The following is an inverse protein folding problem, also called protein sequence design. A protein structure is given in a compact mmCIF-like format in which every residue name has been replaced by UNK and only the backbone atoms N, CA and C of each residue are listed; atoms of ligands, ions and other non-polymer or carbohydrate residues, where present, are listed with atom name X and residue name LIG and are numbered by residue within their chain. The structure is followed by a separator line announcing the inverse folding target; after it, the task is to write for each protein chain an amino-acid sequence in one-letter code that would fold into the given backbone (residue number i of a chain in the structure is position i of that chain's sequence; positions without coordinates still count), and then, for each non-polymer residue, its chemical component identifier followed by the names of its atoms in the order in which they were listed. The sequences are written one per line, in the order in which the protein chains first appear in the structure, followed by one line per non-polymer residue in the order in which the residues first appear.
data_IF_491962356799
#
_entry.id   IF_491962356799
#
_cell.length_a   1.000
_cell.length_b   1.000
_cell.length_c   1.000
_cell.angle_alpha   90.00
_cell.angle_beta   90.00
_cell.angle_gamma   90.00
#
_symmetry.space_group_name_H-M   'P 1'
#
loop_
_entity.id
_entity.type
_entity.pdbx_description
1 polymer ?
#
# COMPACT_ATOMS: atom_id res chain seq x y z
N UNK A 1 22.20 7.62 -45.67
CA UNK A 1 21.46 6.64 -44.43
C UNK A 1 22.20 5.87 -43.92
N UNK A 2 22.66 6.28 -42.35
CA UNK A 2 22.95 5.88 -41.29
C UNK A 2 22.56 6.70 -40.19
N UNK A 3 21.85 6.13 -39.04
CA UNK A 3 21.58 6.75 -38.17
C UNK A 3 22.07 7.61 -37.25
N UNK A 4 21.80 8.85 -36.69
CA UNK A 4 22.26 9.46 -35.59
C UNK A 4 21.61 7.99 -34.00
N UNK A 5 23.09 8.02 -33.75
CA UNK A 5 23.00 7.11 -32.18
C UNK A 5 22.54 8.91 -31.35
N UNK A 6 21.20 9.03 -31.02
CA UNK A 6 20.80 9.81 -30.05
C UNK A 6 21.46 8.89 -28.54
N UNK A 7 22.74 9.00 -28.14
CA UNK A 7 22.30 9.19 -26.50
C UNK A 7 21.80 10.01 -26.02
N UNK A 8 20.53 8.99 -25.20
CA UNK A 8 19.58 9.80 -24.55
C UNK A 8 20.30 9.57 -23.56
N UNK A 9 21.05 10.77 -23.15
CA UNK A 9 21.62 11.76 -21.94
C UNK A 9 20.27 11.65 -21.09
N UNK A 10 19.52 10.52 -20.35
CA UNK A 10 18.57 11.49 -19.29
C UNK A 10 19.34 12.22 -18.41
N UNK A 11 19.57 13.72 -18.70
CA UNK A 11 19.21 14.70 -17.48
C UNK A 11 18.57 14.25 -16.59
N UNK A 12 19.48 15.10 -15.40
CA UNK A 12 18.91 15.19 -13.85
C UNK A 12 17.94 14.51 -13.29
N UNK A 13 18.04 13.77 -12.02
CA UNK A 13 18.19 14.59 -10.55
C UNK A 13 19.33 14.90 -10.19
N UNK A 14 19.06 16.55 -10.18
CA UNK A 14 19.70 16.78 -9.06
C UNK A 14 19.78 16.53 -7.23
N UNK A 15 20.54 16.58 -6.95
CA UNK A 15 20.88 16.31 -5.12
C UNK A 15 20.07 16.53 -4.29
N UNK A 16 19.08 15.62 -3.67
CA UNK A 16 17.90 16.17 -2.85
C UNK A 16 18.21 15.03 -2.02
N UNK A 17 18.56 15.14 -0.86
CA UNK A 17 18.59 14.42 0.41
C UNK A 17 18.07 13.08 -0.35
N UNK A 18 18.85 12.22 -0.19
CA UNK A 18 17.68 10.98 -0.50
C UNK A 18 17.50 10.01 0.89
N UNK A 19 16.43 10.75 1.90
CA UNK A 19 16.37 9.84 2.49
C UNK A 19 14.89 8.80 1.88
N UNK A 20 15.06 7.68 2.51
CA UNK A 20 14.77 6.40 2.50
C UNK A 20 13.33 6.48 1.88
N UNK A 21 12.57 5.96 1.12
CA UNK A 21 10.90 6.07 1.33
C UNK A 21 10.13 5.06 1.90
N UNK A 22 9.10 5.67 2.35
CA UNK A 22 8.11 4.51 2.86
C UNK A 22 7.42 4.11 1.98
N UNK A 23 7.20 2.39 2.33
CA UNK A 23 5.97 1.65 1.69
C UNK A 23 5.08 2.38 0.56
N UNK A 24 4.57 3.46 1.21
CA UNK A 24 3.14 4.16 -0.07
C UNK A 24 4.18 4.22 -1.23
N UNK A 25 5.22 5.30 -0.69
CA UNK A 25 5.91 5.84 -1.56
C UNK A 25 6.40 4.93 -2.80
N UNK A 26 7.12 3.98 -2.44
CA UNK A 26 7.69 2.87 -3.26
C UNK A 26 6.46 2.06 -4.00
N UNK A 27 5.26 1.77 -3.34
CA UNK A 27 4.43 1.25 -4.29
C UNK A 27 3.58 1.90 -4.90
N UNK A 28 3.24 2.91 -4.79
CA UNK A 28 2.34 4.33 -5.75
C UNK A 28 3.77 4.21 -7.00
N UNK A 29 5.16 4.73 -7.07
CA UNK A 29 6.55 4.33 -8.26
C UNK A 29 5.96 3.10 -8.96
N UNK A 30 5.79 1.82 -8.22
CA UNK A 30 5.69 0.74 -8.87
C UNK A 30 4.40 0.17 -9.56
N UNK A 31 3.35 0.92 -9.26
CA UNK A 31 2.26 0.63 -9.35
C UNK A 31 1.15 1.50 -9.89
N UNK A 32 1.32 2.53 -9.86
CA UNK A 32 0.54 3.55 -10.21
C UNK A 32 1.53 4.60 -10.78
N UNK A 33 2.26 4.38 -12.19
CA UNK A 33 3.42 5.20 -12.53
C UNK A 33 2.39 6.76 -13.09
N UNK A 34 3.16 7.74 -12.47
CA UNK A 34 2.74 8.94 -13.02
C UNK A 34 1.54 9.64 -11.54
N UNK A 35 1.20 8.99 -10.70
CA UNK A 35 0.70 9.29 -9.54
C UNK A 35 1.37 9.52 -8.60
N UNK A 36 0.74 10.60 -7.55
CA UNK A 36 1.00 11.18 -6.21
C UNK A 36 0.89 10.75 -5.07
N UNK A 37 0.42 11.05 -4.16
CA UNK A 37 0.23 10.19 -2.71
C UNK A 37 -0.90 11.23 -2.43
N UNK A 38 -1.31 12.63 -3.33
CA UNK A 38 -2.25 13.27 -3.04
C UNK A 38 -3.79 11.99 -4.33
N UNK A 39 -2.91 10.98 -4.94
CA UNK A 39 -4.54 10.58 -5.69
C UNK A 39 -4.27 9.23 -4.71
N UNK A 40 -3.77 8.54 -3.55
CA UNK A 40 -4.04 7.59 -3.36
C UNK A 40 -4.08 8.06 -1.78
N UNK A 41 -5.08 9.03 -1.28
CA UNK A 41 -5.98 9.34 0.09
C UNK A 41 -6.46 8.51 0.11
N UNK A 42 -7.32 8.08 1.31
CA UNK A 42 -7.75 7.37 1.75
C UNK A 42 -9.32 7.31 1.29
N UNK A 43 -9.88 8.46 0.77
CA UNK A 43 -11.22 8.88 0.26
C UNK A 43 -10.92 7.99 -1.67
N UNK A 44 -10.04 8.58 -1.97
CA UNK A 44 -9.85 8.36 -3.35
C UNK A 44 -8.92 6.81 -3.50
N UNK A 45 -8.93 6.05 -2.55
CA UNK A 45 -8.45 4.91 -2.36
C UNK A 45 -9.69 4.12 -2.44
N UNK A 46 -10.57 5.01 -1.60
CA UNK A 46 -12.01 3.81 -1.79
C UNK A 46 -13.10 4.18 -3.08
N UNK A 47 -12.75 5.17 -3.24
CA UNK A 47 -13.74 5.55 -4.61
C UNK A 47 -12.85 4.81 -5.58
N UNK A 48 -11.77 4.80 -6.10
CA UNK A 48 -11.24 3.97 -7.10
C UNK A 48 -11.09 2.13 -6.71
N UNK A 49 -10.63 2.10 -5.75
CA UNK A 49 -10.20 0.49 -5.46
C UNK A 49 -12.03 -0.32 -5.43
N UNK A 50 -12.48 0.49 -4.24
CA UNK A 50 -13.69 -0.26 -3.73
C UNK A 50 -15.00 -0.44 -5.06
N UNK A 51 -15.03 0.80 -5.17
CA UNK A 51 -16.32 1.76 -5.53
C UNK A 51 -15.84 1.32 -7.41
N UNK A 52 -15.03 2.00 -7.84
CA UNK A 52 -15.08 1.77 -9.59
C UNK A 52 -14.29 0.16 -9.88
N UNK A 53 -13.79 -0.53 -8.99
CA UNK A 53 -13.15 -1.52 -8.85
C UNK A 53 -12.03 -1.70 -9.70
N UNK A 54 -11.31 -0.59 -9.35
CA UNK A 54 -10.03 -0.55 -10.24
C UNK A 54 -8.68 -1.42 -9.76
N UNK A 55 -8.13 -2.29 -10.57
CA UNK A 55 -7.68 -3.16 -10.29
C UNK A 55 -6.06 -2.79 -9.97
N UNK A 56 -5.56 -1.14 -10.59
CA UNK A 56 -4.31 -0.67 -9.72
C UNK A 56 -4.03 -0.71 -8.71
N UNK A 57 -5.16 0.44 -7.64
CA UNK A 57 -5.45 1.19 -6.70
C UNK A 57 -6.00 -0.38 -5.62
N UNK A 58 -6.27 -1.74 -6.21
CA UNK A 58 -6.59 -2.74 -5.64
C UNK A 58 -5.08 -3.06 -5.36
N UNK A 59 -3.84 -3.40 -6.35
CA UNK A 59 -2.78 -3.87 -5.94
C UNK A 59 -1.68 -2.74 -5.33
N UNK A 60 -2.30 -1.72 -5.44
CA UNK A 60 -1.36 -0.67 -4.58
C UNK A 60 -1.79 -0.80 -3.04
N UNK A 61 -2.88 -1.11 -2.56
CA UNK A 61 -3.41 -1.41 -1.46
C UNK A 61 -2.29 -2.96 -1.08
N UNK A 62 -2.50 -3.90 -1.80
CA UNK A 62 -1.69 -4.88 -1.85
C UNK A 62 -0.63 -4.75 -1.34
N UNK A 63 0.39 -4.42 -2.07
CA UNK A 63 1.51 -3.40 -1.91
C UNK A 63 1.45 -2.89 -0.58
N UNK A 64 1.43 -1.80 -0.55
CA UNK A 64 0.89 -1.19 0.81
C UNK A 64 1.12 -2.18 2.20
N UNK A 65 -0.53 -2.87 2.06
CA UNK A 65 -0.40 -3.29 3.81
C UNK A 65 0.33 -4.60 3.64
N UNK A 66 0.68 -5.28 2.38
CA UNK A 66 1.47 -6.68 3.12
C UNK A 66 2.94 -5.95 3.22
N UNK A 67 3.78 -5.07 2.88
CA UNK A 67 4.82 -4.29 3.35
C UNK A 67 5.12 -3.89 4.83
N UNK A 68 3.77 -3.69 5.23
CA UNK A 68 3.68 -3.38 6.47
C UNK A 68 3.01 -4.19 7.68
N UNK A 69 2.80 -5.98 7.20
CA UNK A 69 2.58 -6.81 7.92
C UNK A 69 1.50 -6.94 8.29
N UNK A 70 0.22 -5.80 7.35
CA UNK A 70 -1.17 -6.06 8.17
C UNK A 70 -1.73 -6.94 6.80
N UNK A 71 -1.60 -7.45 5.50
CA UNK A 71 -1.99 -8.46 4.76
C UNK A 71 -0.78 -9.16 4.40
N UNK A 72 -1.18 -10.32 4.19
CA UNK A 72 -0.02 -11.02 3.17
C UNK A 72 0.10 -11.27 1.99
N UNK A 73 1.19 -11.43 1.13
CA UNK A 73 1.46 -11.69 -0.36
C UNK A 73 0.14 -11.92 -1.10
N UNK A 74 -0.66 -12.99 -0.92
CA UNK A 74 -1.80 -13.31 -1.41
C UNK A 74 -2.87 -12.29 -1.05
N UNK A 75 -2.56 -11.57 -0.51
CA UNK A 75 -3.70 -10.39 -0.28
C UNK A 75 -4.88 -10.44 0.88
N UNK A 76 -4.48 -11.99 1.46
CA UNK A 76 -5.51 -12.44 2.98
C UNK A 76 -4.78 -11.39 3.98
N UNK A 77 -5.18 -11.41 5.16
CA UNK A 77 -5.21 -10.41 6.28
C UNK A 77 -4.23 -11.17 6.84
N UNK A 78 -3.10 -10.64 7.48
CA UNK A 78 -1.85 -11.19 8.21
C UNK A 78 -2.74 -11.34 9.59
N UNK A 79 -2.40 -12.32 10.28
CA UNK A 79 -2.69 -12.50 11.79
C UNK A 79 -1.71 -12.33 13.05
N UNK A 80 -0.43 -12.80 12.37
CA UNK A 80 0.85 -12.74 13.08
C UNK A 80 1.45 -11.52 12.97
N UNK A 81 1.74 -10.90 14.12
CA UNK A 81 2.33 -9.42 14.78
C UNK A 81 1.40 -8.27 13.56
N UNK A 82 0.13 -8.57 13.27
CA UNK A 82 -0.22 -7.57 12.88
C UNK A 82 -0.71 -5.98 13.43
N UNK A 83 -0.01 -5.15 13.18
CA UNK A 83 0.32 -3.51 13.85
C UNK A 83 -0.87 -3.57 14.25
N UNK A 84 -2.25 -3.91 13.63
CA UNK A 84 -3.60 -2.95 13.77
C UNK A 84 -4.04 -4.06 15.45
N UNK A 85 -3.45 -4.96 15.56
CA UNK A 85 -4.01 -5.59 16.59
C UNK A 85 -4.31 -5.08 18.15
N UNK A 86 -3.78 -3.67 18.39
CA UNK A 86 -4.06 -3.29 19.29
C UNK A 86 -5.78 -2.79 19.04
N UNK A 87 -5.93 -2.57 18.18
CA UNK A 87 -7.17 -1.83 17.60
C UNK A 87 -8.64 -2.80 17.26
N UNK A 88 -8.19 -3.75 16.65
CA UNK A 88 -8.67 -4.34 15.41
C UNK A 88 -8.91 -6.20 15.88
N UNK A 89 -8.56 -6.15 16.91
CA UNK A 89 -8.11 -7.66 17.37
C UNK A 89 -8.96 -8.76 16.68
N UNK A 90 -10.36 -8.72 16.91
CA UNK A 90 -11.39 -9.49 17.32
C UNK A 90 -11.63 -9.47 15.18
N UNK A 91 -11.39 -8.37 14.78
CA UNK A 91 -11.80 -8.15 13.60
C UNK A 91 -10.74 -8.88 13.21
N UNK A 92 -9.65 -8.81 12.95
CA UNK A 92 -8.41 -9.35 12.06
C UNK A 92 -9.02 -10.84 12.26
N UNK A 93 -9.18 -11.94 13.21
CA UNK A 93 -9.28 -12.70 13.08
C UNK A 93 -10.41 -13.24 12.25
N UNK A 94 -11.44 -12.33 12.07
CA UNK A 94 -12.64 -12.29 11.70
C UNK A 94 -12.69 -12.49 9.71
N UNK A 95 -11.68 -11.22 9.54
CA UNK A 95 -11.21 -10.89 8.50
C UNK A 95 -10.48 -11.71 7.79
N UNK A 96 -9.31 -12.54 8.33
CA UNK A 96 -8.61 -13.55 7.77
C UNK A 96 -9.78 -15.14 7.32
N UNK A 97 -10.56 -14.69 7.91
CA UNK A 97 -11.70 -16.49 7.87
C UNK A 97 -12.01 -16.44 6.35
N UNK A 98 -11.86 -15.22 5.60
CA UNK A 98 -12.69 -14.63 4.37
C UNK A 98 -11.99 -15.73 3.00
N UNK A 99 -12.67 -16.23 1.91
CA UNK A 99 -11.75 -16.99 1.16
C UNK A 99 -11.05 -15.89 0.33
N UNK A 100 -9.98 -16.52 -0.18
CA UNK A 100 -9.10 -15.43 -1.37
C UNK A 100 -9.78 -15.79 -2.30
N UNK A 101 -9.88 -14.65 -3.62
CA UNK A 101 -10.45 -14.54 -4.67
C UNK A 101 -9.99 -15.21 -5.98
N UNK A 102 -8.76 -15.60 -5.82
CA UNK A 102 -8.03 -16.03 -6.73
C UNK A 102 -7.01 -15.08 -7.89
N UNK A 103 -7.21 -14.03 -7.55
CA UNK A 103 -6.31 -12.76 -7.26
C UNK A 103 -6.05 -12.12 -6.29
N UNK A 104 -4.65 -12.19 -6.04
CA UNK A 104 -4.10 -11.33 -4.19
C UNK A 104 -4.52 -9.90 -5.18
N UNK A 105 -4.63 -9.08 -5.36
CA UNK A 105 -4.98 -7.56 -5.80
C UNK A 105 -6.53 -7.24 -5.28
N UNK A 106 -7.65 -8.20 -5.85
CA UNK A 106 -8.74 -8.55 -5.27
C UNK A 106 -9.14 -9.02 -4.13
N UNK A 107 -8.64 -10.03 -3.50
CA UNK A 107 -8.41 -10.55 -2.14
C UNK A 107 -7.81 -9.27 -1.00
N UNK A 108 -6.92 -8.59 -1.40
CA UNK A 108 -6.40 -7.40 -0.54
C UNK A 108 -7.12 -6.37 -0.29
N UNK A 109 -7.93 -5.76 -1.62
CA UNK A 109 -9.43 -4.98 -1.44
C UNK A 109 -10.44 -5.46 -0.44
N UNK A 110 -10.39 -6.82 -0.80
CA UNK A 110 -11.57 -7.90 0.14
C UNK A 110 -11.51 -7.69 1.56
N UNK A 111 -9.86 -7.92 2.39
CA UNK A 111 -9.36 -7.63 3.34
C UNK A 111 -9.31 -6.71 4.18
N UNK A 112 -8.69 -5.80 3.17
CA UNK A 112 -8.93 -3.74 3.33
C UNK A 112 -10.12 -3.49 3.52
N UNK A 113 -11.09 -3.97 2.94
CA UNK A 113 -12.88 -3.60 2.68
C UNK A 113 -12.90 -4.32 4.68
N UNK A 114 -12.33 -5.54 4.80
CA UNK A 114 -13.10 -5.87 5.92
C UNK A 114 -12.57 -5.50 7.67
N UNK A 115 -11.10 -5.34 7.58
CA UNK A 115 -10.23 -4.53 8.15
C UNK A 115 -10.71 -2.93 8.69
N UNK A 116 -10.82 -2.64 7.43
CA UNK A 116 -11.05 -0.72 7.63
C UNK A 116 -12.31 -0.38 7.65
N UNK A 117 -13.27 -0.92 7.55
CA UNK A 117 -15.08 -0.68 7.72
C UNK A 117 -15.16 -0.33 9.30
N UNK A 118 -14.17 -1.40 10.20
CA UNK A 118 -14.66 -1.12 11.47
C UNK A 118 -13.56 0.05 12.00
N UNK A 119 -13.02 0.65 11.21
CA UNK A 119 -11.93 1.83 11.64
C UNK A 119 -12.54 2.98 11.36
N UNK A 120 -13.88 2.85 10.64
CA UNK A 120 -14.67 3.92 9.70
C UNK A 120 -13.33 5.12 9.07
N UNK A 121 -13.11 6.48 9.50
CA UNK A 121 -11.80 7.61 8.80
C UNK A 121 -10.70 7.31 8.98
N UNK A 122 -10.36 7.00 8.65
CA UNK A 122 -8.23 6.38 8.92
C UNK A 122 -7.89 7.88 9.20
N UNK A 123 -7.82 8.64 10.61
CA UNK A 123 -7.04 9.61 11.10
C UNK A 123 -5.18 9.48 10.97
N UNK A 124 -4.68 10.15 10.89
CA UNK A 124 -3.24 10.03 10.87
C UNK A 124 -2.58 10.36 12.24
N UNK A 125 -3.27 10.38 13.24
CA UNK A 125 -3.31 11.10 14.55
C UNK A 125 -3.70 10.41 15.94
N UNK A 126 -4.29 9.54 15.73
CA UNK A 126 -5.52 7.93 16.28
C UNK A 126 -5.81 7.05 15.56
N UNK A 127 -5.65 6.50 16.53
CA UNK A 127 -6.23 4.41 16.31
C UNK A 127 -5.47 3.77 14.92
N UNK A 128 -6.08 3.04 14.05
CA UNK A 128 -5.91 2.32 12.86
C UNK A 128 -4.68 3.42 11.72
N UNK A 129 -5.71 5.01 11.40
CA UNK A 129 -4.53 5.60 10.60
C UNK A 129 -3.28 6.44 11.18
N UNK A 130 -3.26 6.43 12.39
CA UNK A 130 -1.71 6.61 13.30
C UNK A 130 -0.64 5.29 13.05
N UNK A 131 -1.34 3.98 13.34
CA UNK A 131 -0.81 2.73 13.31
C UNK A 131 -0.18 2.96 11.94
N UNK A 132 -1.05 2.58 10.82
CA UNK A 132 -0.28 2.78 9.36
C UNK A 132 0.29 3.56 9.13
N UNK A 133 0.46 5.04 9.54
CA UNK A 133 1.49 6.27 9.51
C UNK A 133 2.66 5.50 9.92
N UNK A 134 2.63 5.36 11.59
CA UNK A 134 3.87 5.17 12.06
C UNK A 134 4.34 4.11 11.39
N UNK A 135 3.81 2.80 10.66
CA UNK A 135 4.68 1.80 10.48
C UNK A 135 5.02 2.01 8.78
N UNK A 136 4.30 2.82 8.26
CA UNK A 136 5.49 3.68 7.64
C UNK A 136 6.64 4.35 7.57
N UNK A 137 6.29 5.08 8.41
CA UNK A 137 7.67 5.88 8.92
C UNK A 137 8.43 4.99 9.37
N UNK A 138 8.34 3.75 9.96
CA UNK A 138 9.24 2.84 10.78
C UNK A 138 10.01 2.08 9.28
N UNK A 139 9.34 1.51 8.37
CA UNK A 139 9.66 1.16 6.78
C UNK A 139 10.65 2.37 6.28
N UNK A 140 10.37 3.95 6.50
CA UNK A 140 11.05 4.70 5.46
C UNK A 140 12.53 4.61 6.48
N UNK A 141 12.24 4.47 7.92
CA UNK A 141 13.59 4.30 8.66
C UNK A 141 14.78 2.87 8.46
N UNK A 142 14.18 2.46 8.35
CA UNK A 142 14.78 0.59 8.26
C UNK A 142 15.27 0.79 6.94
N UNK A 143 15.00 1.60 5.80
CA UNK A 143 15.89 1.65 4.19
C UNK A 143 15.61 0.68 3.80
N UNK A 144 14.46 -0.39 4.16
CA UNK A 144 14.10 -1.20 3.50
C UNK A 144 13.45 -0.63 1.59
N UNK A 145 13.34 -1.43 0.54
CA UNK A 145 12.93 -1.91 -0.57
C UNK A 145 11.48 -2.75 -0.76
N UNK A 146 9.99 -2.20 -0.78
CA UNK A 146 9.09 -3.13 -0.88
C UNK A 146 9.91 -4.49 -1.31
N UNK A 147 8.72 -5.58 -0.76
CA UNK A 147 8.85 -6.74 -1.65
C UNK A 147 7.45 -6.58 -2.42
N UNK A 148 7.57 -7.08 -3.76
CA UNK A 148 6.51 -7.24 -4.69
C UNK A 148 6.02 -8.64 -5.40
N UNK A 149 5.16 -9.24 -5.23
CA UNK A 149 4.85 -10.60 -5.72
C UNK A 149 3.40 -10.65 -6.98
#
# INVERSE_FOLDING_TARGET
MKILILTVSIILISGSCKGNKSANEQCLEKVLPGKTLNDVTWGKLQTEAFVKDNKQYQCFILCGLSNLNILKENGAVEINGNPLKSELDDVIANCAKEPALGDSCKTAKQSALCLLKSAGTLNPNNGVGKIIKDKNAEFKNSGKTIKWH
#
